data_IF_479449901068
#
_entry.id   IF_479449901068
#
_cell.length_a   1.000
_cell.length_b   1.000
_cell.length_c   1.000
_cell.angle_alpha   90.00
_cell.angle_beta   90.00
_cell.angle_gamma   90.00
#
_symmetry.space_group_name_H-M   'P 1'
#
loop_
_entity.id
_entity.type
_entity.pdbx_description
1 polymer ?
#
# COMPACT_ATOMS: atom_id res chain seq x y z
N UNK A 1 -5.96 12.55 11.66
CA UNK A 1 -6.09 12.80 10.37
C UNK A 1 -6.12 11.40 9.60
N UNK A 2 -6.73 11.32 8.39
CA UNK A 2 -6.83 10.19 7.81
C UNK A 2 -5.96 10.37 6.75
N UNK A 3 -4.98 8.78 7.19
CA UNK A 3 -3.77 9.05 6.17
C UNK A 3 -3.29 7.55 5.26
N UNK A 4 -3.64 8.22 3.74
CA UNK A 4 -3.24 7.13 2.86
C UNK A 4 -1.53 6.57 2.54
N UNK A 5 -1.43 5.53 2.25
CA UNK A 5 0.22 5.10 2.04
C UNK A 5 0.04 4.22 0.90
N UNK A 6 0.67 4.38 0.30
CA UNK A 6 1.21 2.81 -0.64
C UNK A 6 2.33 2.33 -0.26
N UNK A 7 2.38 0.90 -0.27
CA UNK A 7 3.83 0.26 -0.36
C UNK A 7 4.09 -0.97 -1.40
N UNK A 8 5.05 -1.51 -1.42
CA UNK A 8 5.32 -2.90 -2.06
C UNK A 8 5.39 -2.81 -3.51
N UNK A 9 5.87 -4.07 -3.44
CA UNK A 9 5.78 -3.98 -5.28
C UNK A 9 4.79 -4.10 -6.28
N UNK A 10 4.79 -3.84 -7.38
CA UNK A 10 3.31 -4.45 -8.40
C UNK A 10 3.84 -5.56 -9.44
N UNK A 11 3.40 -6.15 -9.50
CA UNK A 11 3.04 -7.69 -10.17
C UNK A 11 2.60 -7.15 -11.90
N UNK A 12 3.09 -7.41 -12.59
CA UNK A 12 2.39 -7.54 -14.16
C UNK A 12 2.28 -8.40 -14.94
N UNK A 13 1.69 -9.31 -14.51
CA UNK A 13 1.48 -10.88 -15.48
C UNK A 13 2.07 -10.86 -16.52
N UNK A 14 2.94 -11.36 -17.74
CA UNK A 14 3.46 -11.42 -18.83
C UNK A 14 2.43 -12.87 -19.37
N UNK A 15 2.68 -13.90 -18.65
CA UNK A 15 1.90 -15.06 -18.96
C UNK A 15 1.38 -16.05 -17.10
N UNK A 16 1.45 -17.35 -17.18
CA UNK A 16 1.27 -18.00 -16.16
C UNK A 16 2.48 -17.98 -14.84
N UNK A 17 3.85 -17.80 -15.74
CA UNK A 17 4.60 -18.28 -14.75
C UNK A 17 5.58 -16.29 -14.96
N UNK A 18 5.87 -15.69 -15.92
CA UNK A 18 6.27 -14.56 -15.75
C UNK A 18 5.49 -13.88 -15.53
N UNK A 19 6.27 -12.80 -15.03
CA UNK A 19 6.02 -11.18 -14.54
C UNK A 19 6.60 -10.38 -14.53
N UNK A 20 6.16 -8.83 -14.68
CA UNK A 20 7.34 -7.79 -14.31
C UNK A 20 7.28 -7.10 -12.78
N UNK A 21 7.81 -7.02 -12.40
CA UNK A 21 7.80 -6.72 -11.02
C UNK A 21 8.83 -5.31 -10.95
N UNK A 22 8.67 -4.37 -9.46
CA UNK A 22 9.76 -3.81 -9.19
C UNK A 22 10.52 -4.37 -8.04
N UNK A 23 11.77 -3.91 -7.99
CA UNK A 23 12.44 -4.46 -6.50
C UNK A 23 12.18 -3.80 -5.17
N UNK A 24 10.79 -3.30 -5.00
CA UNK A 24 10.42 -2.49 -3.76
C UNK A 24 10.24 -3.90 -3.04
N UNK A 25 10.44 -3.87 -1.40
CA UNK A 25 10.24 -4.84 -0.79
C UNK A 25 9.04 -4.32 0.53
N UNK A 26 8.60 -2.87 0.41
CA UNK A 26 7.60 -2.08 1.05
C UNK A 26 8.18 -1.93 2.72
N UNK A 27 9.28 -2.06 2.80
CA UNK A 27 9.45 -1.89 4.42
C UNK A 27 9.30 -0.58 4.72
N UNK A 28 9.64 0.50 3.75
CA UNK A 28 9.24 1.73 4.08
C UNK A 28 7.97 2.59 4.82
N UNK A 29 7.27 1.87 3.52
CA UNK A 29 5.77 2.31 3.85
C UNK A 29 4.65 1.70 4.99
N UNK A 30 5.24 0.68 4.79
CA UNK A 30 4.98 -0.92 6.48
C UNK A 30 5.10 0.52 8.09
N UNK A 31 6.58 0.53 7.67
CA UNK A 31 6.81 1.23 8.56
C UNK A 31 6.30 2.42 9.35
N UNK A 32 6.21 3.31 8.27
CA UNK A 32 5.31 4.52 8.08
C UNK A 32 3.77 4.37 8.40
N UNK A 33 3.12 3.46 8.05
CA UNK A 33 2.01 3.13 8.55
C UNK A 33 2.10 2.73 9.92
N UNK A 34 2.55 1.68 10.52
CA UNK A 34 2.87 1.43 12.21
C UNK A 34 2.89 2.70 12.71
N UNK A 35 4.15 3.42 12.20
CA UNK A 35 4.30 5.15 13.60
C UNK A 35 3.47 6.23 12.83
N UNK A 36 2.13 6.03 12.03
CA UNK A 36 1.47 6.65 11.93
C UNK A 36 -0.11 6.12 12.71
N UNK A 37 -0.23 5.42 12.87
CA UNK A 37 -1.15 4.60 13.50
C UNK A 37 -1.00 4.48 15.20
N UNK A 38 0.32 4.15 15.80
CA UNK A 38 0.93 4.71 16.70
C UNK A 38 0.80 6.12 17.49
N UNK A 39 0.35 7.18 16.08
CA UNK A 39 0.20 7.85 16.60
C UNK A 39 -1.16 8.65 16.66
N UNK A 40 -1.83 7.85 16.68
CA UNK A 40 -3.43 7.75 17.12
C UNK A 40 -4.24 8.21 15.35
N UNK A 41 -3.47 8.15 14.81
CA UNK A 41 -4.00 8.30 13.01
C UNK A 41 -4.98 7.55 12.38
N UNK A 42 -5.76 7.75 12.12
CA UNK A 42 -6.42 6.44 11.34
C UNK A 42 -5.96 6.10 9.81
N UNK A 43 -5.38 4.76 9.37
CA UNK A 43 -4.16 4.60 8.34
C UNK A 43 -5.18 3.95 7.38
N UNK A 44 -4.98 3.95 6.52
CA UNK A 44 -5.06 3.22 5.31
C UNK A 44 -3.79 2.73 4.41
N UNK A 45 -3.92 1.37 4.22
CA UNK A 45 -2.20 0.91 3.56
C UNK A 45 -2.44 0.06 2.52
N UNK A 46 -2.67 0.91 1.22
CA UNK A 46 -2.85 0.09 -0.11
C UNK A 46 -1.53 -0.94 -0.49
N UNK A 47 -1.00 -2.43 -0.34
CA UNK A 47 0.23 -2.81 -0.71
C UNK A 47 -0.42 -3.88 -1.68
N UNK A 48 0.49 -3.65 -2.83
CA UNK A 48 1.24 -4.86 -3.37
C UNK A 48 1.74 -5.69 -2.94
N UNK A 49 2.24 -7.25 -3.20
CA UNK A 49 2.53 -8.73 -2.66
C UNK A 49 4.30 -8.37 -2.14
N UNK A 50 3.77 -7.97 -0.86
CA UNK A 50 5.14 -8.57 0.71
C UNK A 50 4.91 -9.73 1.64
N UNK A 51 6.04 -9.66 2.05
CA UNK A 51 5.43 -11.08 3.46
C UNK A 51 5.87 -10.47 4.68
N UNK A 52 5.14 -8.78 4.35
CA UNK A 52 5.63 -8.12 5.70
C UNK A 52 4.13 -8.17 6.64
N UNK A 53 4.29 -8.29 7.86
CA UNK A 53 2.87 -8.30 8.67
C UNK A 53 2.21 -6.64 8.75
N UNK A 54 1.03 -6.64 8.40
CA UNK A 54 0.55 -5.50 8.29
C UNK A 54 0.37 -4.90 9.71
N UNK A 55 0.60 -3.98 10.15
CA UNK A 55 0.85 -3.09 11.14
C UNK A 55 -0.53 -2.89 12.59
N UNK A 56 -0.48 -3.33 13.28
CA UNK A 56 -2.42 -2.86 14.11
C UNK A 56 -2.31 -1.95 14.00
N UNK A 57 -3.47 -2.02 14.01
CA UNK A 57 -4.44 -0.41 13.51
C UNK A 57 -4.57 0.13 12.59
N UNK A 58 -4.09 -0.78 11.28
CA UNK A 58 -3.84 0.43 10.22
C UNK A 58 -4.77 -0.84 9.17
N UNK A 59 -6.06 0.11 8.45
CA UNK A 59 -6.50 -0.51 7.37
C UNK A 59 -5.98 -1.17 6.19
N UNK A 60 -6.38 -2.19 5.68
CA UNK A 60 -5.07 -2.83 4.41
C UNK A 60 -6.46 -3.63 3.45
N UNK A 61 -5.63 -2.86 2.55
CA UNK A 61 -6.14 -3.12 1.12
C UNK A 61 -4.78 -3.53 0.06
N UNK A 62 -5.19 -4.93 -0.10
CA UNK A 62 -4.25 -5.85 -1.19
C UNK A 62 -4.27 -5.30 -2.89
N UNK A 63 -3.39 -5.28 -3.47
CA UNK A 63 -3.34 -5.17 -4.70
C UNK A 63 -2.35 -6.17 -5.52
N UNK A 64 -2.27 -6.38 -6.51
CA UNK A 64 -1.27 -7.14 -7.70
C UNK A 64 -0.68 -6.29 -8.11
N UNK A 65 -1.36 -5.27 -9.20
CA UNK A 65 -0.68 -4.76 -9.99
C UNK A 65 -1.06 -3.32 -9.76
N UNK A 66 -0.05 -2.49 -10.72
CA UNK A 66 -0.35 -1.13 -10.95
C UNK A 66 -1.95 -0.47 -11.40
N UNK A 67 -2.71 -1.18 -12.42
CA UNK A 67 -4.05 -0.64 -12.46
C UNK A 67 -4.61 -0.63 -11.20
N UNK A 68 -4.52 -1.93 -10.53
CA UNK A 68 -5.07 -1.95 -9.17
C UNK A 68 -5.11 -1.12 -8.13
N UNK A 69 -3.59 -0.80 -7.65
CA UNK A 69 -3.50 0.06 -7.23
C UNK A 69 -3.72 1.66 -7.49
N UNK A 70 -3.89 2.23 -8.28
CA UNK A 70 -4.57 3.37 -9.26
C UNK A 70 -5.62 3.46 -8.92
N UNK A 71 -6.76 2.39 -9.14
CA UNK A 71 -8.10 2.51 -8.54
C UNK A 71 -8.41 2.75 -7.19
N UNK A 72 -7.78 1.75 -6.48
CA UNK A 72 -7.72 1.69 -5.17
C UNK A 72 -7.74 3.10 -4.53
N UNK A 73 -6.10 3.29 -4.42
CA UNK A 73 -5.56 4.86 -4.37
C UNK A 73 -6.97 6.23 -4.83
N UNK A 74 -7.51 6.11 -6.42
CA UNK A 74 -8.33 6.79 -7.22
C UNK A 74 -9.81 7.14 -5.97
N UNK A 75 -10.00 5.56 -5.18
CA UNK A 75 -11.63 5.93 -5.14
C UNK A 75 -11.38 6.31 -3.37
N UNK A 76 -10.38 6.38 -2.92
CA UNK A 76 -9.52 6.48 -1.90
C UNK A 76 -9.25 7.72 -1.13
N UNK A 77 -8.51 8.36 -2.12
CA UNK A 77 -7.70 9.93 -1.67
C UNK A 77 -8.50 10.95 -1.50
N UNK A 78 -9.85 11.18 -2.10
CA UNK A 78 -10.65 11.86 -1.70
C UNK A 78 -11.60 12.01 -0.60
N UNK A 79 -11.24 10.88 0.45
CA UNK A 79 -11.48 10.75 1.69
C UNK A 79 -10.23 10.72 3.00
N UNK A 80 -8.91 11.23 2.76
CA UNK A 80 -8.02 11.18 3.30
C UNK A 80 -7.07 12.49 3.31
N UNK A 81 -6.84 12.54 4.53
CA UNK A 81 -6.37 14.68 4.75
C UNK A 81 -4.48 14.42 4.08
N UNK A 82 -4.11 13.49 3.98
CA UNK A 82 -2.60 13.23 3.43
C UNK A 82 -2.45 11.38 2.34
N UNK A 83 -1.73 11.53 1.54
CA UNK A 83 -1.59 10.30 1.10
C UNK A 83 0.49 10.89 0.46
N UNK A 84 0.76 9.28 0.73
CA UNK A 84 2.09 9.25 0.81
C UNK A 84 2.66 7.91 0.12
N UNK A 85 2.95 7.99 -1.23
CA UNK A 85 3.35 7.03 -2.63
C UNK A 85 4.56 6.65 -2.15
N UNK A 86 5.03 5.34 -1.50
CA UNK A 86 6.18 4.91 -1.13
C UNK A 86 6.54 2.99 -1.77
#
# INVERSE_FOLDING_TARGET
>A
MKILITAGPTIEPIDPVRYLTNRSSGKMGYALAAASAKRGHSVLLISGPTSLEIPEGVDFIPIENAAEMYQAVASQISRHDLAIFS
#
